data_IF_017408069900
#
_entry.id   IF_017408069900
#
_cell.length_a   1.000
_cell.length_b   1.000
_cell.length_c   1.000
_cell.angle_alpha   90.00
_cell.angle_beta   90.00
_cell.angle_gamma   90.00
#
_symmetry.space_group_name_H-M   'P 1'
#
loop_
_entity.id
_entity.type
_entity.pdbx_description
1 polymer ?
#
# COMPACT_ATOMS: atom_id res chain seq x y z
N UNK A 1 -3.22 19.49 -24.47
CA UNK A 1 -2.45 19.30 -23.46
C UNK A 1 -2.69 18.33 -22.75
N UNK A 2 -1.99 16.53 -22.69
CA UNK A 2 -2.13 16.02 -21.20
C UNK A 2 -1.82 16.13 -20.03
N UNK A 3 -3.03 16.19 -18.93
CA UNK A 3 -2.73 16.73 -17.89
C UNK A 3 -1.44 15.87 -16.96
N UNK A 4 -0.26 16.52 -16.46
CA UNK A 4 0.55 15.75 -15.51
C UNK A 4 0.53 15.84 -14.34
N UNK A 5 0.50 14.66 -13.37
CA UNK A 5 -0.04 14.86 -12.45
C UNK A 5 1.29 14.14 -11.40
N UNK A 6 2.25 14.97 -10.36
CA UNK A 6 2.73 13.94 -9.80
C UNK A 6 2.38 13.11 -8.30
N UNK A 7 2.99 12.03 -7.84
CA UNK A 7 2.24 11.06 -6.61
C UNK A 7 3.41 11.14 -5.89
N UNK A 8 3.24 11.78 -4.62
CA UNK A 8 4.30 11.71 -3.70
C UNK A 8 4.03 10.43 -2.82
N UNK A 9 5.00 9.35 -2.51
CA UNK A 9 5.11 8.21 -1.99
C UNK A 9 4.79 6.61 -3.06
N UNK A 10 5.59 6.01 -3.01
CA UNK A 10 5.45 4.52 -4.29
C UNK A 10 4.97 3.79 -2.85
N UNK A 11 4.08 3.59 -2.28
CA UNK A 11 3.24 2.57 -1.28
C UNK A 11 2.68 2.05 -2.02
N UNK A 12 2.04 1.26 -1.55
CA UNK A 12 0.87 0.90 -2.24
C UNK A 12 -0.56 1.48 -3.11
N UNK A 13 -1.09 2.57 -2.08
CA UNK A 13 -1.96 3.45 -2.75
C UNK A 13 -1.23 4.56 -3.52
N UNK A 14 0.16 5.06 -3.83
CA UNK A 14 0.63 5.60 -4.83
C UNK A 14 1.12 4.90 -6.34
N UNK A 15 1.24 3.73 -5.98
CA UNK A 15 1.69 3.01 -7.57
C UNK A 15 -0.14 2.56 -7.84
N UNK A 16 -1.12 2.08 -6.91
CA UNK A 16 -2.44 1.64 -7.21
C UNK A 16 -2.97 3.45 -8.34
N UNK A 17 -2.97 4.50 -7.45
CA UNK A 17 -3.26 5.75 -8.41
C UNK A 17 -2.76 5.48 -9.67
N UNK A 18 -1.15 5.65 -9.75
CA UNK A 18 -0.67 5.81 -10.60
C UNK A 18 -1.30 5.04 -11.87
N UNK A 19 -0.90 3.98 -11.44
CA UNK A 19 -1.45 2.95 -12.75
C UNK A 19 -3.19 3.33 -12.99
N UNK A 20 -4.22 3.71 -12.50
CA UNK A 20 -5.76 4.02 -12.32
C UNK A 20 -5.38 5.73 -13.72
N UNK A 21 -4.64 6.25 -13.16
CA UNK A 21 -4.27 7.44 -13.96
C UNK A 21 -3.90 7.28 -15.67
N UNK A 22 -2.55 6.63 -15.41
CA UNK A 22 -2.51 6.11 -16.56
C UNK A 22 -2.97 4.81 -17.81
N UNK A 23 -4.08 4.17 -17.02
CA UNK A 23 -4.96 3.57 -18.17
C UNK A 23 -6.30 4.73 -18.48
N UNK A 24 -5.88 6.04 -17.65
CA UNK A 24 -7.18 6.85 -17.53
C UNK A 24 -6.29 7.90 -18.72
N UNK A 25 -5.34 7.85 -19.30
CA UNK A 25 -4.27 8.70 -20.38
C UNK A 25 -3.62 9.80 -19.71
N UNK A 26 -3.37 9.71 -18.46
CA UNK A 26 -3.09 10.99 -17.89
C UNK A 26 -1.57 10.72 -17.51
N UNK A 27 -0.70 11.90 -18.14
CA UNK A 27 0.70 11.32 -17.59
C UNK A 27 0.80 11.33 -15.81
N UNK A 28 1.65 10.77 -15.51
CA UNK A 28 1.85 10.71 -14.22
C UNK A 28 3.19 10.32 -13.66
N UNK A 29 4.29 10.85 -12.49
CA UNK A 29 4.97 10.60 -12.05
C UNK A 29 4.90 10.42 -10.79
N UNK A 30 5.53 9.36 -10.04
CA UNK A 30 5.46 8.84 -8.58
C UNK A 30 6.99 9.35 -8.54
N UNK A 31 6.71 9.91 -7.07
CA UNK A 31 8.29 10.36 -6.51
C UNK A 31 8.83 9.39 -5.28
N UNK A 32 9.66 8.67 -5.09
CA UNK A 32 9.38 7.98 -3.40
C UNK A 32 10.92 8.13 -3.40
N UNK A 33 10.34 8.36 -1.50
CA UNK A 33 11.87 8.99 -1.22
C UNK A 33 12.89 7.69 -1.18
N UNK A 34 12.60 6.60 -0.47
CA UNK A 34 13.41 4.94 -0.82
C UNK A 34 14.14 4.84 -1.95
N UNK A 35 15.70 4.90 -1.95
CA UNK A 35 16.51 4.72 -2.69
C UNK A 35 16.22 3.62 -3.37
N UNK A 36 15.58 2.14 -2.90
CA UNK A 36 14.87 1.34 -3.58
C UNK A 36 13.49 0.82 -2.58
N UNK A 37 12.73 0.30 -3.59
CA UNK A 37 11.19 -0.35 -2.80
C UNK A 37 11.70 -1.55 -2.34
N UNK A 38 12.14 -1.65 -1.49
CA UNK A 38 12.96 -3.03 -0.55
C UNK A 38 11.83 -3.07 0.57
N UNK A 39 11.02 -3.20 0.98
CA UNK A 39 10.12 -3.30 2.52
C UNK A 39 10.64 -4.73 3.31
N UNK A 40 10.78 -4.58 4.57
CA UNK A 40 11.10 -5.27 5.48
C UNK A 40 9.48 -6.15 5.76
N UNK A 41 9.79 -6.97 5.39
CA UNK A 41 8.94 -7.82 5.29
C UNK A 41 7.55 -8.15 6.35
N UNK A 42 6.25 -7.88 6.05
CA UNK A 42 5.23 -8.09 6.87
C UNK A 42 4.77 -8.45 6.05
N UNK A 43 3.67 -9.50 6.39
CA UNK A 43 2.47 -9.97 6.54
C UNK A 43 1.38 -8.79 5.81
N UNK A 44 0.63 -8.92 5.06
CA UNK A 44 -0.92 -8.20 4.87
C UNK A 44 -1.92 -8.79 4.17
N UNK A 45 -2.65 -8.48 4.86
CA UNK A 45 -4.44 -8.91 4.42
C UNK A 45 -4.70 -8.01 3.11
N UNK A 46 -5.25 -8.69 2.11
CA UNK A 46 -5.77 -8.84 0.86
C UNK A 46 -7.09 -8.45 0.98
N UNK A 47 -7.91 -7.54 1.30
CA UNK A 47 -9.77 -7.88 1.86
C UNK A 47 -9.86 -7.89 0.33
N UNK A 48 -11.41 -7.70 0.31
CA UNK A 48 -12.33 -8.12 -0.98
C UNK A 48 -11.96 -6.80 -1.07
N UNK A 49 -12.13 -5.66 -1.35
CA UNK A 49 -12.13 -4.42 -1.51
C UNK A 49 -10.48 -4.02 -2.20
N UNK A 50 -9.46 -4.66 -1.67
CA UNK A 50 -8.65 -4.46 -2.52
C UNK A 50 -7.99 -5.78 -3.50
N UNK A 51 -8.74 -6.38 -3.44
CA UNK A 51 -8.81 -7.37 -4.63
C UNK A 51 -9.83 -6.67 -5.63
N UNK A 52 -10.55 -5.95 -5.52
CA UNK A 52 -11.03 -5.76 -6.60
C UNK A 52 -10.65 -4.56 -6.92
N UNK A 53 -10.02 -4.16 -6.55
CA UNK A 53 -8.72 -3.04 -7.27
C UNK A 53 -8.23 -3.34 -7.95
N UNK A 54 -7.17 -4.79 -7.39
CA UNK A 54 -6.81 -5.66 -8.78
C UNK A 54 -6.90 -5.82 -9.62
N UNK A 55 -8.35 -6.24 -9.33
CA UNK A 55 -9.31 -6.96 -10.54
C UNK A 55 -9.42 -5.90 -11.56
N UNK A 56 -9.57 -4.65 -10.97
CA UNK A 56 -9.91 -2.76 -12.06
C UNK A 56 -8.84 -3.40 -12.70
N UNK A 57 -8.16 -3.85 -12.07
CA UNK A 57 -6.13 -3.18 -12.88
C UNK A 57 -5.86 -4.51 -13.83
N UNK A 58 -6.69 -5.28 -13.82
CA UNK A 58 -5.97 -6.60 -14.35
C UNK A 58 -4.90 -7.94 -13.91
N UNK A 59 -4.68 -7.49 -12.50
CA UNK A 59 -3.85 -7.72 -11.30
C UNK A 59 -3.92 -9.04 -10.96
N UNK A 60 -5.38 -9.21 -10.75
CA UNK A 60 -5.88 -9.96 -9.34
C UNK A 60 -5.49 -11.96 -9.92
N UNK A 61 -5.57 -12.13 -10.91
CA UNK A 61 -4.84 -13.35 -11.65
C UNK A 61 -3.40 -13.63 -11.30
N UNK A 62 -2.60 -12.93 -10.92
CA UNK A 62 -0.85 -13.11 -10.63
C UNK A 62 -1.20 -13.16 -8.86
N UNK A 63 -1.79 -12.77 -7.57
CA UNK A 63 -2.87 -13.25 -6.44
C UNK A 63 -2.00 -14.46 -6.09
N UNK A 64 -2.40 -15.64 -6.62
CA UNK A 64 -2.31 -17.29 -6.69
C UNK A 64 -0.32 -17.47 -6.40
N UNK A 65 0.00 -16.86 -7.04
CA UNK A 65 1.72 -16.86 -7.17
C UNK A 65 2.35 -16.31 -5.83
N UNK A 66 1.60 -15.88 -5.07
CA UNK A 66 2.59 -15.25 -3.64
C UNK A 66 1.77 -14.88 -2.72
N UNK A 67 0.37 -14.89 -2.76
CA UNK A 67 -0.53 -14.78 -2.00
C UNK A 67 -1.36 -16.11 -1.52
N UNK A 68 -1.84 -16.33 -0.42
CA UNK A 68 -2.37 -17.58 0.16
C UNK A 68 -4.28 -16.61 -0.15
N UNK A 69 -5.16 -17.23 -0.21
CA UNK A 69 -6.56 -17.47 0.01
C UNK A 69 -7.02 -17.82 1.19
N UNK A 70 -7.82 -16.99 1.94
CA UNK A 70 -8.20 -17.26 3.13
C UNK A 70 -9.50 -18.23 2.93
N UNK A 71 -9.19 -19.76 2.87
CA UNK A 71 -10.35 -20.26 3.22
C UNK A 71 -10.73 -20.75 4.35
N UNK A 72 -10.52 -20.46 5.35
CA UNK A 72 -10.49 -20.28 6.79
C UNK A 72 -11.33 -18.98 7.50
N UNK A 73 -11.66 -19.05 9.18
CA UNK A 73 -11.71 -17.77 9.71
C UNK A 73 -11.02 -17.30 10.21
N UNK A 74 -11.17 -15.88 10.27
CA UNK A 74 -10.19 -14.87 11.64
C UNK A 74 -10.93 -15.42 12.84
N UNK A 75 -9.64 -16.06 13.45
CA UNK A 75 -10.39 -16.26 14.94
C UNK A 75 -9.76 -15.49 15.94
N UNK A 76 -10.62 -15.06 16.96
CA UNK A 76 -9.84 -13.81 18.34
C UNK A 76 -9.73 -15.01 19.52
N UNK A 77 -9.00 -15.00 20.29
CA UNK A 77 -8.18 -16.32 20.65
C UNK A 77 -8.52 -15.29 22.14
N UNK A 78 -8.50 -16.05 23.14
CA UNK A 78 -8.11 -15.73 24.75
C UNK A 78 -6.58 -16.34 24.84
N UNK A 79 -5.56 -15.49 25.28
CA UNK A 79 -4.37 -15.79 24.99
C UNK A 79 -4.27 -16.45 26.72
N UNK A 80 -4.72 -17.05 27.33
CA UNK A 80 -4.72 -17.54 28.52
C UNK A 80 -4.80 -19.25 28.60
N UNK A 81 -5.79 -19.66 27.26
CA UNK A 81 -6.22 -21.22 27.18
C UNK A 81 -6.60 -21.55 25.78
N UNK A 82 -6.48 -20.34 24.92
CA UNK A 82 -6.49 -20.60 23.34
C UNK A 82 -8.26 -20.66 23.21
N UNK A 83 -8.76 -20.50 23.99
CA UNK A 83 -10.31 -20.67 23.54
C UNK A 83 -10.84 -19.50 22.67
N UNK A 84 -11.70 -19.92 21.43
CA UNK A 84 -12.17 -18.76 21.12
C UNK A 84 -12.90 -17.98 21.32
N UNK A 85 -12.57 -16.70 21.24
CA UNK A 85 -13.62 -15.70 20.99
C UNK A 85 -15.17 -14.97 20.82
N UNK A 86 -14.39 -14.81 19.00
CA UNK A 86 -14.62 -14.37 18.04
C UNK A 86 -14.57 -15.25 16.70
N UNK A 87 -15.54 -15.82 15.92
CA UNK A 87 -14.55 -16.67 14.79
C UNK A 87 -15.66 -15.59 13.33
N UNK A 88 -14.59 -14.90 12.52
CA UNK A 88 -15.53 -14.38 11.36
C UNK A 88 -14.95 -14.87 10.39
N UNK A 89 -16.07 -15.65 9.52
CA UNK A 89 -15.79 -16.52 8.53
C UNK A 89 -15.17 -15.48 7.38
N UNK A 90 -14.15 -16.01 6.56
CA UNK A 90 -13.63 -15.20 6.00
C UNK A 90 -13.10 -16.22 4.38
N UNK A 91 -14.06 -17.26 3.85
CA UNK A 91 -13.86 -18.18 2.87
C UNK A 91 -14.81 -17.55 1.96
N UNK A 92 -15.72 -18.42 1.36
CA UNK A 92 -16.72 -18.52 0.39
C UNK A 92 -17.90 -16.89 1.00
N UNK A 93 -17.85 -16.52 2.07
CA UNK A 93 -18.50 -15.31 2.50
C UNK A 93 -18.41 -14.10 1.86
N UNK A 94 -16.92 -14.06 2.01
CA UNK A 94 -16.35 -12.69 1.66
C UNK A 94 -16.82 -13.14 0.09
N UNK A 95 -16.76 -13.54 -0.92
CA UNK A 95 -17.02 -13.84 -2.12
C UNK A 95 -18.30 -13.62 -2.63
N UNK A 96 -19.41 -13.83 -1.75
CA UNK A 96 -20.70 -14.04 -1.57
C UNK A 96 -21.15 -12.50 -1.32
N UNK A 97 -20.55 -11.99 -0.43
CA UNK A 97 -21.28 -10.50 0.55
C UNK A 97 -20.42 -9.40 -0.31
N UNK A 98 -19.42 -9.70 -1.20
CA UNK A 98 -17.99 -8.56 -1.17
C UNK A 98 -18.07 -8.70 -2.51
N UNK A 99 -18.28 -9.70 -3.64
CA UNK A 99 -18.03 -9.87 -4.65
C UNK A 99 -16.24 -10.27 -5.21
N UNK A 100 -15.56 -10.42 -4.04
CA UNK A 100 -14.03 -11.21 -3.93
C UNK A 100 -13.74 -11.95 -2.80
N UNK A 101 -12.52 -12.72 -3.30
CA UNK A 101 -11.99 -13.53 -2.22
C UNK A 101 -11.01 -12.48 -0.85
N UNK A 102 -11.19 -12.94 -0.15
CA UNK A 102 -10.13 -12.72 0.75
C UNK A 102 -8.45 -13.35 1.23
N UNK A 103 -7.27 -12.63 0.87
CA UNK A 103 -5.86 -13.39 1.21
C UNK A 103 -5.12 -12.41 1.79
N UNK A 104 -4.23 -13.32 1.94
CA UNK A 104 -2.47 -12.89 2.76
C UNK A 104 -1.46 -12.97 1.84
N UNK A 105 -1.04 -11.99 1.83
CA UNK A 105 0.50 -11.80 0.92
C UNK A 105 1.38 -11.16 2.08
N UNK A 106 2.58 -11.45 1.23
CA UNK A 106 3.60 -10.91 1.58
C UNK A 106 3.19 -9.50 0.93
N UNK A 107 4.03 -8.02 2.04
CA UNK A 107 3.70 -6.87 1.26
C UNK A 107 4.62 -6.41 0.31
N UNK A 108 5.40 -6.94 0.18
CA UNK A 108 6.83 -6.50 -0.49
C UNK A 108 6.32 -7.44 -1.92
N UNK A 109 5.84 -8.46 -2.16
CA UNK A 109 5.44 -9.61 -3.40
C UNK A 109 4.33 -8.57 -3.99
N UNK A 110 3.33 -7.84 -2.89
CA UNK A 110 2.36 -6.92 -3.81
C UNK A 110 2.77 -5.76 -4.27
N UNK A 111 3.79 -5.17 -3.48
CA UNK A 111 4.32 -3.73 -3.90
C UNK A 111 4.70 -4.44 -5.53
N UNK A 112 5.57 -4.94 -5.33
CA UNK A 112 6.00 -5.19 -6.48
C UNK A 112 5.71 -6.13 -7.81
N UNK A 113 4.12 -6.24 -7.50
CA UNK A 113 3.52 -6.74 -7.94
C UNK A 113 3.17 -5.41 -9.54
N UNK A 114 2.44 -4.31 -8.33
CA UNK A 114 1.67 -3.05 -8.35
C UNK A 114 3.19 -1.96 -9.66
N UNK A 115 4.11 -2.43 -8.72
CA UNK A 115 5.74 -1.68 -9.71
C UNK A 115 5.62 -2.49 -10.97
N UNK A 116 5.97 -3.53 -10.69
CA UNK A 116 6.08 -4.50 -12.46
C UNK A 116 4.73 -3.97 -13.49
N UNK A 117 3.73 -3.27 -13.33
CA UNK A 117 2.62 -3.35 -13.96
C UNK A 117 2.86 -1.83 -14.64
N UNK A 118 3.65 -0.87 -14.05
CA UNK A 118 4.26 0.54 -14.65
C UNK A 118 5.43 0.55 -15.37
N UNK A 119 5.72 1.92 -16.03
CA UNK A 119 6.15 1.53 -16.62
C UNK A 119 7.77 2.09 -16.12
N UNK A 120 9.55 1.69 -16.42
CA UNK A 120 10.10 1.80 -15.25
C UNK A 120 10.39 3.77 -15.03
N UNK A 121 10.52 4.04 -16.10
CA UNK A 121 10.53 5.97 -15.62
C UNK A 121 9.47 6.05 -15.02
N UNK A 122 8.23 6.09 -14.69
CA UNK A 122 7.28 6.21 -14.15
C UNK A 122 7.23 6.32 -12.73
N UNK A 123 8.49 5.79 -12.09
CA UNK A 123 8.68 5.95 -10.49
C UNK A 123 10.20 6.69 -10.33
N UNK A 124 10.42 7.68 -9.49
CA UNK A 124 11.94 8.16 -9.31
C UNK A 124 11.98 7.89 -8.39
N UNK A 125 12.80 6.99 -7.83
CA UNK A 125 13.13 6.89 -6.46
C UNK A 125 14.48 7.55 -5.70
N UNK A 126 14.58 7.44 -4.53
CA UNK A 126 15.64 8.90 -3.59
C UNK A 126 15.17 9.84 -3.49
N UNK A 127 13.29 10.19 -4.14
CA UNK A 127 12.90 11.72 -4.04
C UNK A 127 12.38 11.62 -3.04
N UNK A 128 12.76 12.69 -1.62
CA UNK A 128 12.31 13.02 -0.45
C UNK A 128 11.29 14.03 -0.81
N UNK A 129 10.00 14.27 -0.87
CA UNK A 129 9.16 15.22 -0.69
C UNK A 129 9.91 16.00 0.02
N UNK A 130 10.14 17.67 0.43
CA UNK A 130 10.34 18.76 1.68
C UNK A 130 9.15 19.84 1.77
N UNK A 131 8.94 19.92 0.64
CA UNK A 131 8.00 21.13 -0.03
C UNK A 131 6.90 21.24 -0.69
N UNK A 132 5.46 21.17 -0.53
CA UNK A 132 4.80 21.52 -1.57
C UNK A 132 4.06 22.85 -1.83
N UNK A 133 4.17 23.83 -2.74
CA UNK A 133 3.34 24.93 -3.28
C UNK A 133 2.50 24.89 -3.93
N UNK A 134 1.40 24.79 -3.65
CA UNK A 134 0.18 25.14 -4.52
C UNK A 134 -0.40 26.91 -5.38
N UNK A 135 0.21 26.86 -6.38
CA UNK A 135 -0.21 27.72 -7.31
C UNK A 135 -1.79 27.95 -8.33
N UNK A 136 -2.42 28.70 -8.94
CA UNK A 136 -3.59 28.86 -9.45
C UNK A 136 -3.23 27.86 -10.76
N UNK A 137 -2.23 27.57 -11.32
CA UNK A 137 -2.37 26.80 -12.63
C UNK A 137 -1.42 25.65 -12.05
N UNK A 138 -1.29 25.24 -10.81
CA UNK A 138 -0.74 23.97 -10.92
C UNK A 138 0.16 23.97 -9.47
N UNK A 139 1.25 22.87 -8.99
CA UNK A 139 1.77 23.06 -8.51
C UNK A 139 3.14 22.43 -8.15
N UNK A 140 3.97 23.44 -7.54
CA UNK A 140 5.41 23.14 -7.38
C UNK A 140 5.66 21.93 -6.22
N UNK A 141 6.75 21.58 -6.35
CA UNK A 141 6.93 19.88 -5.07
C UNK A 141 8.35 20.49 -5.08
N UNK A 142 8.76 20.34 -4.11
CA UNK A 142 10.65 20.48 -3.69
C UNK A 142 10.96 19.01 -3.09
N UNK A 143 12.44 18.58 -3.43
CA UNK A 143 12.34 17.08 -3.43
C UNK A 143 14.48 17.48 -3.00
N UNK A 144 14.46 16.40 -1.72
CA UNK A 144 16.03 15.88 -1.62
C UNK A 144 16.31 14.76 -1.86
N UNK A 145 17.87 14.54 -2.45
CA UNK A 145 18.22 13.21 -2.63
C UNK A 145 19.02 12.85 -1.57
N UNK A 146 19.46 11.55 -2.11
CA UNK A 146 20.27 10.73 -0.65
C UNK A 146 21.30 11.94 -0.84
N UNK A 147 21.91 12.18 -2.18
CA UNK A 147 23.43 12.83 -2.03
C UNK A 147 23.13 13.89 -1.60
N UNK A 148 22.31 14.84 -1.07
CA UNK A 148 21.83 16.02 -0.61
C UNK A 148 21.27 17.00 -1.16
N UNK A 149 21.72 16.84 -2.61
CA UNK A 149 21.35 17.34 -3.84
C UNK A 149 19.13 17.80 -4.04
N UNK A 150 19.66 18.92 -3.95
CA UNK A 150 17.73 19.40 -4.45
C UNK A 150 17.56 19.39 -5.69
N UNK A 151 15.69 19.09 -5.91
CA UNK A 151 15.12 18.91 -7.42
C UNK A 151 13.72 19.92 -6.64
N UNK A 152 13.32 19.90 -8.26
CA UNK A 152 11.58 21.11 -8.52
C UNK A 152 11.00 20.09 -9.49
N UNK A 153 9.92 20.04 -9.13
CA UNK A 153 8.90 19.15 -9.83
C UNK A 153 7.84 20.12 -10.01
N UNK A 154 7.29 20.65 -11.39
CA UNK A 154 6.03 21.08 -11.61
C UNK A 154 4.88 20.05 -12.19
N UNK A 155 4.24 20.47 -11.47
CA UNK A 155 2.84 19.35 -12.16
C UNK A 155 1.48 20.54 -12.13
N UNK A 156 0.40 19.53 -13.37
CA UNK A 156 -1.20 20.41 -12.81
C UNK A 156 -1.83 19.95 -12.13
N UNK A 157 -1.03 18.74 -11.30
CA UNK A 157 -1.85 18.27 -9.85
C UNK A 157 -0.81 17.90 -8.99
N UNK A 158 -0.84 17.39 -7.61
CA UNK A 158 -0.28 16.54 -6.85
C UNK A 158 -1.29 15.60 -5.96
N UNK A 159 -0.85 14.74 -5.67
CA UNK A 159 -1.64 13.30 -5.13
C UNK A 159 -0.83 13.13 -4.20
N UNK A 160 -0.77 13.24 -2.43
CA UNK A 160 -0.23 12.68 -1.50
C UNK A 160 -0.15 11.42 -1.40
N UNK A 161 0.36 10.56 -0.95
CA UNK A 161 0.52 8.83 -0.68
C UNK A 161 1.65 8.83 0.13
N UNK A 162 2.19 9.82 0.80
CA UNK A 162 3.48 9.85 1.42
C UNK A 162 2.84 9.60 2.94
N UNK A 163 2.18 9.07 2.92
CA UNK A 163 2.01 8.14 4.68
C UNK A 163 1.63 8.92 5.62
N UNK A 164 1.67 8.31 6.66
CA UNK A 164 1.35 9.13 8.05
C UNK A 164 2.55 10.16 8.20
N UNK A 165 3.74 10.27 7.90
CA UNK A 165 4.29 11.83 8.05
C UNK A 165 4.14 12.75 6.93
N UNK A 166 3.06 12.63 6.03
CA UNK A 166 2.70 13.12 4.95
C UNK A 166 3.35 15.20 4.71
N UNK A 167 3.96 15.22 3.79
CA UNK A 167 4.35 16.41 3.34
C UNK A 167 3.21 16.95 2.89
N UNK A 168 2.29 16.58 2.05
CA UNK A 168 1.46 17.15 1.17
C UNK A 168 -0.09 17.56 2.42
N UNK A 169 -0.26 16.56 3.21
CA UNK A 169 -1.57 16.49 3.97
C UNK A 169 -1.81 18.38 4.36
N UNK A 170 -0.27 18.87 4.63
CA UNK A 170 0.18 20.33 5.53
C UNK A 170 -0.80 21.27 4.23
N UNK A 171 -0.51 20.75 2.85
CA UNK A 171 -0.86 21.95 2.16
C UNK A 171 -2.42 22.00 2.36
N UNK A 172 -3.16 21.06 2.70
CA UNK A 172 -4.81 20.78 2.72
C UNK A 172 -5.53 20.89 4.08
N UNK A 173 -4.67 20.60 5.11
CA UNK A 173 -5.10 20.48 6.29
C UNK A 173 -4.17 20.81 7.16
N UNK A 174 -4.71 21.52 8.31
CA UNK A 174 -3.94 21.90 9.28
C UNK A 174 -3.14 20.76 10.14
N UNK A 175 -1.89 20.59 10.52
CA UNK A 175 -1.14 19.55 10.26
C UNK A 175 -1.63 19.12 12.35
N UNK A 176 -1.84 18.39 12.42
CA UNK A 176 -1.84 17.20 13.98
C UNK A 176 -1.10 16.89 14.55
N UNK A 177 -0.63 16.90 15.24
CA UNK A 177 0.28 15.96 16.02
C UNK A 177 -0.35 14.76 16.20
N UNK A 178 0.63 13.59 15.86
CA UNK A 178 0.27 12.13 16.03
C UNK A 178 -0.02 11.69 17.58
N UNK A 179 -1.29 11.40 18.23
CA UNK A 179 -1.50 10.74 19.05
C UNK A 179 -1.29 9.45 19.54
N UNK A 180 -0.24 8.76 20.50
CA UNK A 180 0.14 7.19 20.70
C UNK A 180 -1.66 6.60 20.78
N UNK A 181 -2.06 5.97 20.52
CA UNK A 181 -3.51 4.79 20.15
C UNK A 181 -3.12 4.30 22.32
N UNK A 182 -1.99 3.89 22.74
CA UNK A 182 -1.71 3.21 23.40
C UNK A 182 -1.43 1.52 23.64
N UNK A 183 -1.82 1.33 22.17
CA UNK A 183 -1.40 0.00 21.72
C UNK A 183 0.02 -0.24 20.51
N UNK A 184 0.67 -1.52 20.56
CA UNK A 184 1.28 -1.64 20.12
C UNK A 184 1.46 -2.81 19.46
N UNK A 185 2.09 -3.47 18.21
CA UNK A 185 2.00 -4.85 17.59
C UNK A 185 3.43 -5.43 17.45
N UNK A 186 3.79 -6.01 17.58
CA UNK A 186 4.92 -6.89 17.37
C UNK A 186 4.67 -7.95 16.19
N UNK A 187 5.26 -8.13 15.22
CA UNK A 187 5.12 -8.42 13.65
C UNK A 187 6.85 -9.49 13.73
N UNK A 188 6.52 -10.37 12.90
CA UNK A 188 8.01 -11.09 12.65
C UNK A 188 7.45 -12.29 11.55
N UNK A 189 8.60 -12.52 11.05
CA UNK A 189 8.21 -13.73 9.96
C UNK A 189 8.97 -14.73 10.73
N UNK A 190 8.08 -16.38 10.44
CA UNK A 190 9.03 -17.26 11.73
C UNK A 190 9.18 -18.06 10.35
N UNK A 191 10.20 -19.03 10.24
CA UNK A 191 9.72 -20.33 9.24
C UNK A 191 9.05 -20.74 9.73
N UNK A 192 8.08 -22.04 8.84
CA UNK A 192 7.04 -23.02 9.17
C UNK A 192 7.12 -23.74 10.27
N UNK A 193 8.69 -24.33 9.94
CA UNK A 193 9.22 -25.48 10.85
C UNK A 193 9.50 -25.12 12.22
N UNK A 194 9.51 -23.60 12.37
CA UNK A 194 9.82 -23.24 14.09
C UNK A 194 8.45 -22.81 14.50
N UNK A 195 7.47 -22.51 13.77
CA UNK A 195 5.95 -22.22 14.44
C UNK A 195 5.77 -23.46 15.23
N UNK A 196 4.88 -23.07 16.33
CA UNK A 196 4.57 -24.29 16.91
C UNK A 196 3.46 -24.79 16.37
N UNK A 197 2.92 -26.12 16.56
CA UNK A 197 1.79 -26.70 16.04
C UNK A 197 0.72 -25.83 16.18
N UNK A 198 -0.11 -24.91 15.14
CA UNK A 198 -1.17 -24.23 15.90
C UNK A 198 -2.56 -25.87 14.91
N UNK A 199 -3.07 -26.16 16.23
CA UNK A 199 -4.38 -26.47 16.04
C UNK A 199 -5.10 -26.00 14.65
N UNK A 200 -4.98 -26.02 13.88
CA UNK A 200 -5.57 -25.89 12.02
C UNK A 200 -6.99 -26.82 12.92
N UNK A 201 -7.80 -26.01 12.86
CA UNK A 201 -9.54 -26.68 12.99
C UNK A 201 -9.71 -26.32 11.63
N UNK A 202 -10.33 -27.50 10.90
CA UNK A 202 -11.34 -27.09 9.87
C UNK A 202 -12.50 -26.27 10.11
N UNK A 203 -12.48 -25.27 9.86
CA UNK A 203 -13.71 -24.37 10.62
C UNK A 203 -15.08 -25.10 8.85
#
# INVERSE_FOLDING_TARGET
MSSRIAIVGGGLGGLAAALFLRRAGIDVTVHEMAPELREAGAGIVVPPNMVRVLQALGLAEQLPRFAVKLDAAWEFRRWQDGRVLFVQPMGDECVQLYGAPCHVAHRADLLSLLLQALPADAVQLGQRCTAVQPADDGVTLHFTRPDGSTCTVTADAAIGADGIHSVLSQAVVQPQPARFSGLCAFRCLVPAEAAPPMALRPV
#
